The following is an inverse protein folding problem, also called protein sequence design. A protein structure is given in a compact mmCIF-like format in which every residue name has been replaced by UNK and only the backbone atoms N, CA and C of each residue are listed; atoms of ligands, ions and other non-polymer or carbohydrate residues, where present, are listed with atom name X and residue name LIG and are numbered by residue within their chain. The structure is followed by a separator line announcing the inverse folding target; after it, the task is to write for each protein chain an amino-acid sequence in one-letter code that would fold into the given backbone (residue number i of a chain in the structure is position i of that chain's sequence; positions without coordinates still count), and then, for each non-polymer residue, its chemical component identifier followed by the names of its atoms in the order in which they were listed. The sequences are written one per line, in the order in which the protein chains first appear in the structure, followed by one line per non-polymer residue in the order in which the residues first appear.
data_IF_356086644301
#
_entry.id   IF_356086644301
#
_cell.length_a   1.000
_cell.length_b   1.000
_cell.length_c   1.000
_cell.angle_alpha   90.00
_cell.angle_beta   90.00
_cell.angle_gamma   90.00
#
_symmetry.space_group_name_H-M   'P 1'
#
loop_
_entity.id
_entity.type
_entity.pdbx_description
1 polymer ?
#
# COMPACT_ATOMS: atom_id res chain seq x y z
N UNK A 1 -24.90 10.08 -29.88
CA UNK A 1 -23.62 8.65 -30.42
C UNK A 1 -24.66 7.61 -31.50
N UNK A 2 -25.69 7.24 -30.58
CA UNK A 2 -26.55 6.62 -31.60
C UNK A 2 -27.26 7.22 -33.18
N UNK A 3 -27.70 8.37 -32.87
CA UNK A 3 -28.52 8.75 -34.01
C UNK A 3 -27.43 9.09 -35.28
N UNK A 4 -26.31 9.61 -34.60
CA UNK A 4 -25.24 9.65 -35.80
C UNK A 4 -24.61 8.48 -36.64
N UNK A 5 -24.65 7.61 -35.63
CA UNK A 5 -24.26 6.04 -36.47
C UNK A 5 -25.53 5.80 -37.09
N UNK A 6 -26.83 5.65 -36.84
CA UNK A 6 -27.67 6.02 -37.48
C UNK A 6 -27.77 6.18 -38.95
N UNK A 7 -27.66 7.81 -38.88
CA UNK A 7 -27.66 8.19 -39.96
C UNK A 7 -26.21 8.11 -41.20
N UNK A 8 -25.25 7.55 -40.97
CA UNK A 8 -24.00 7.39 -41.87
C UNK A 8 -24.07 5.59 -42.16
N UNK A 9 -24.97 4.68 -41.36
CA UNK A 9 -25.86 3.94 -41.70
C UNK A 9 -27.15 3.88 -43.15
N UNK A 10 -27.55 5.29 -42.87
CA UNK A 10 -28.55 5.40 -43.70
C UNK A 10 -28.05 5.48 -45.39
N UNK A 11 -26.92 5.68 -45.23
CA UNK A 11 -26.12 6.47 -46.54
C UNK A 11 -25.33 4.71 -46.83
N UNK A 12 -25.31 3.95 -46.80
CA UNK A 12 -25.27 2.80 -46.64
C UNK A 12 -23.47 2.72 -46.21
N UNK A 13 -23.09 3.74 -45.10
CA UNK A 13 -21.77 3.46 -45.04
C UNK A 13 -21.44 1.88 -44.44
N UNK A 14 -20.12 1.51 -44.90
CA UNK A 14 -19.96 -0.16 -43.91
C UNK A 14 -19.92 0.09 -42.27
N UNK A 15 -20.63 -0.82 -41.53
CA UNK A 15 -20.30 -0.37 -40.28
C UNK A 15 -19.17 -0.43 -39.53
N UNK A 16 -18.02 -0.86 -39.80
CA UNK A 16 -16.47 -0.42 -39.36
C UNK A 16 -16.30 0.73 -39.66
N UNK A 17 -16.73 1.64 -40.83
CA UNK A 17 -16.21 2.72 -40.98
C UNK A 17 -17.07 3.81 -40.39
N UNK A 18 -18.33 3.37 -40.25
CA UNK A 18 -19.20 4.31 -39.41
C UNK A 18 -19.08 4.39 -37.80
N UNK A 19 -18.04 3.07 -37.59
CA UNK A 19 -17.93 3.09 -35.78
C UNK A 19 -16.38 3.69 -35.73
N UNK A 20 -15.55 3.97 -37.25
CA UNK A 20 -14.25 4.78 -36.72
C UNK A 20 -14.98 5.70 -36.66
N UNK A 21 -15.20 6.80 -37.37
CA UNK A 21 -15.88 7.97 -37.54
C UNK A 21 -16.47 8.42 -36.34
N UNK A 22 -17.49 7.81 -35.81
CA UNK A 22 -17.90 8.42 -34.33
C UNK A 22 -16.94 7.76 -33.56
N UNK A 23 -15.74 6.95 -33.34
CA UNK A 23 -15.12 6.30 -32.15
C UNK A 23 -15.17 5.89 -31.35
N UNK A 24 -16.52 4.66 -31.66
CA UNK A 24 -16.78 3.80 -31.09
C UNK A 24 -16.08 2.30 -31.32
N UNK A 25 -15.79 1.68 -30.83
CA UNK A 25 -15.24 0.05 -30.72
C UNK A 25 -16.44 -0.40 -31.44
N UNK A 26 -16.61 -1.30 -32.52
CA UNK A 26 -17.23 -1.97 -33.13
C UNK A 26 -17.68 -3.31 -31.93
N UNK A 27 -16.68 -3.91 -31.54
CA UNK A 27 -17.23 -4.82 -30.61
C UNK A 27 -18.45 -4.46 -29.00
N UNK A 28 -18.11 -3.14 -28.93
CA UNK A 28 -19.08 -2.45 -28.62
C UNK A 28 -20.33 -1.78 -29.16
N UNK A 29 -19.93 -1.64 -30.12
CA UNK A 29 -21.46 -1.59 -31.17
C UNK A 29 -22.08 -2.87 -31.17
N UNK A 30 -21.70 -4.34 -31.18
CA UNK A 30 -22.43 -4.97 -31.58
C UNK A 30 -22.51 -5.63 -30.31
N UNK A 31 -22.05 -5.45 -29.05
CA UNK A 31 -22.43 -5.76 -27.78
C UNK A 31 -24.07 -5.25 -27.28
N UNK A 32 -24.20 -3.75 -27.81
CA UNK A 32 -24.98 -2.79 -27.46
C UNK A 32 -26.44 -3.35 -28.18
N UNK A 33 -26.50 -3.98 -29.26
CA UNK A 33 -27.54 -4.23 -30.78
C UNK A 33 -27.81 -5.93 -30.06
N UNK A 34 -27.44 -6.90 -29.41
CA UNK A 34 -27.37 -7.95 -28.42
C UNK A 34 -28.70 -7.77 -27.48
N UNK A 35 -29.57 -7.83 -27.42
CA UNK A 35 -30.54 -7.99 -26.18
C UNK A 35 -30.14 -8.57 -25.06
N UNK A 36 -30.28 -7.68 -23.81
CA UNK A 36 -29.43 -8.24 -22.64
C UNK A 36 -30.29 -9.72 -22.52
N UNK A 37 -29.12 -10.75 -22.08
CA UNK A 37 -29.79 -12.35 -21.53
C UNK A 37 -30.81 -11.90 -20.85
N UNK A 38 -32.00 -11.71 -20.70
CA UNK A 38 -32.94 -11.62 -19.45
C UNK A 38 -32.97 -13.50 -19.07
N UNK A 39 -32.29 -13.46 -18.09
CA UNK A 39 -32.32 -14.89 -17.29
C UNK A 39 -31.25 -15.30 -16.48
N UNK A 40 -31.14 -15.64 -15.68
CA UNK A 40 -30.12 -16.63 -14.81
C UNK A 40 -28.98 -17.34 -15.78
N UNK A 41 -27.83 -16.83 -16.05
CA UNK A 41 -27.19 -17.68 -17.21
C UNK A 41 -27.63 -19.74 -16.54
N UNK A 42 -27.90 -20.59 -16.81
CA UNK A 42 -28.10 -21.79 -16.62
C UNK A 42 -26.91 -22.14 -15.91
N UNK A 43 -26.00 -22.44 -14.95
CA UNK A 43 -24.61 -23.20 -14.66
C UNK A 43 -24.43 -23.41 -15.88
N UNK A 44 -22.78 -23.69 -16.11
CA UNK A 44 -22.13 -23.88 -16.93
C UNK A 44 -21.90 -25.62 -16.31
N UNK A 45 -23.47 -26.71 -17.44
CA UNK A 45 -22.71 -27.91 -17.15
C UNK A 45 -21.07 -28.49 -17.43
N UNK A 46 -20.46 -28.58 -16.57
CA UNK A 46 -18.98 -29.14 -17.18
C UNK A 46 -19.58 -30.43 -17.57
N UNK A 47 -18.87 -30.64 -18.61
CA UNK A 47 -19.64 -32.18 -19.40
C UNK A 47 -18.47 -33.11 -18.81
N UNK A 48 -18.97 -34.37 -18.00
CA UNK A 48 -18.25 -34.97 -17.33
C UNK A 48 -17.00 -36.11 -18.23
N UNK A 49 -15.89 -35.23 -17.50
CA UNK A 49 -14.65 -35.50 -17.85
C UNK A 49 -14.53 -36.87 -17.55
N UNK A 50 -14.77 -37.88 -17.82
CA UNK A 50 -13.97 -39.43 -17.47
C UNK A 50 -12.67 -39.43 -16.88
N UNK A 51 -11.68 -38.54 -16.96
CA UNK A 51 -10.80 -38.37 -16.24
C UNK A 51 -10.49 -37.58 -15.46
N UNK A 52 -12.14 -36.83 -14.65
CA UNK A 52 -12.17 -35.72 -13.50
C UNK A 52 -11.97 -36.83 -12.29
N UNK A 53 -11.00 -36.35 -11.26
CA UNK A 53 -10.90 -37.48 -10.36
C UNK A 53 -12.06 -37.67 -9.60
N UNK A 54 -12.62 -38.85 -8.71
CA UNK A 54 -13.75 -39.66 -8.35
C UNK A 54 -13.74 -38.86 -6.85
N UNK A 55 -14.57 -39.01 -6.34
CA UNK A 55 -14.97 -37.97 -4.54
C UNK A 55 -13.93 -38.46 -3.91
N UNK A 56 -13.58 -40.24 -3.96
CA UNK A 56 -12.93 -40.71 -2.95
C UNK A 56 -11.62 -40.36 -2.94
N UNK A 57 -10.90 -39.93 -4.43
CA UNK A 57 -9.38 -39.70 -4.71
C UNK A 57 -8.93 -38.28 -4.14
N UNK A 58 -10.43 -37.23 -4.38
CA UNK A 58 -10.19 -36.46 -3.93
C UNK A 58 -10.09 -36.56 -2.27
N UNK A 59 -11.41 -37.23 -1.94
CA UNK A 59 -10.93 -37.29 -0.20
C UNK A 59 -9.63 -37.81 0.19
N UNK A 60 -8.75 -39.23 -0.78
CA UNK A 60 -8.00 -39.49 -0.34
C UNK A 60 -6.58 -38.85 -0.11
N UNK A 61 -6.09 -37.75 -1.63
CA UNK A 61 -5.10 -36.67 -1.63
C UNK A 61 -5.51 -35.54 -0.27
N UNK A 62 -6.70 -35.63 0.22
CA UNK A 62 -7.06 -34.29 0.85
C UNK A 62 -6.41 -35.21 2.03
N UNK A 63 -6.87 -36.09 2.74
CA UNK A 63 -5.63 -37.04 3.28
C UNK A 63 -3.99 -36.80 3.59
N UNK A 64 -3.80 -37.63 2.86
CA UNK A 64 -2.35 -37.20 2.32
C UNK A 64 -2.01 -35.75 2.90
N UNK A 65 -2.68 -34.92 2.36
CA UNK A 65 -2.25 -33.47 2.84
C UNK A 65 -2.26 -32.94 4.23
N UNK A 66 -3.05 -33.73 4.87
CA UNK A 66 -3.69 -33.33 6.28
C UNK A 66 -2.52 -34.81 7.29
N UNK A 67 -1.65 -35.44 6.57
CA UNK A 67 -0.82 -36.00 7.08
C UNK A 67 0.17 -35.65 8.39
N UNK A 68 0.65 -36.11 9.75
CA UNK A 68 1.32 -34.99 10.76
C UNK A 68 2.65 -34.89 9.75
N UNK A 69 2.96 -35.69 9.11
CA UNK A 69 4.60 -35.57 8.74
C UNK A 69 4.43 -34.52 7.93
N UNK A 70 3.31 -34.28 7.52
CA UNK A 70 3.30 -33.05 6.53
C UNK A 70 2.32 -31.40 6.73
N UNK A 71 2.52 -31.57 8.38
CA UNK A 71 1.53 -30.22 9.11
C UNK A 71 2.47 -29.02 8.56
N UNK A 72 3.42 -28.55 8.64
CA UNK A 72 4.06 -27.71 8.40
C UNK A 72 4.99 -27.08 7.16
N UNK A 73 4.37 -28.30 6.56
CA UNK A 73 4.77 -28.22 4.37
C UNK A 73 3.79 -27.62 3.62
N UNK A 74 4.16 -26.64 2.52
CA UNK A 74 3.20 -26.06 1.22
C UNK A 74 2.66 -27.24 0.76
N UNK A 75 1.64 -27.36 -0.12
CA UNK A 75 1.41 -28.34 -0.74
C UNK A 75 2.03 -28.81 -2.04
N UNK A 76 2.99 -27.93 -2.63
CA UNK A 76 4.30 -28.31 -3.57
C UNK A 76 5.59 -28.93 -3.13
N UNK A 77 5.29 -29.06 -1.45
CA UNK A 77 6.57 -29.52 -1.46
C UNK A 77 6.29 -30.98 -1.09
N UNK A 78 4.89 -31.19 -0.52
CA UNK A 78 4.44 -32.52 0.02
C UNK A 78 4.08 -33.39 -1.56
N UNK A 79 3.59 -32.74 -2.54
CA UNK A 79 3.75 -33.28 -3.64
C UNK A 79 4.93 -33.41 -4.56
N UNK A 80 6.03 -32.92 -4.14
CA UNK A 80 7.29 -33.57 -4.66
C UNK A 80 8.10 -34.51 -3.77
N UNK A 81 7.94 -34.68 -2.62
CA UNK A 81 7.96 -35.64 -1.25
C UNK A 81 7.26 -37.38 -1.94
N UNK A 82 6.12 -37.21 -1.96
CA UNK A 82 5.19 -38.02 -2.33
C UNK A 82 5.45 -38.47 -4.03
N UNK A 83 6.01 -37.83 -4.52
CA UNK A 83 6.90 -38.35 -6.24
C UNK A 83 8.29 -39.11 -5.91
N UNK A 84 8.81 -38.58 -5.06
CA UNK A 84 10.41 -38.52 -4.74
C UNK A 84 10.29 -40.34 -3.89
N UNK A 85 9.02 -40.40 -3.44
CA UNK A 85 8.61 -41.33 -2.54
C UNK A 85 8.33 -42.84 -3.61
N UNK A 86 8.34 -41.92 -5.20
CA UNK A 86 7.09 -42.92 -5.99
C UNK A 86 6.02 -42.70 -6.28
N UNK A 87 4.99 -42.06 -5.40
CA UNK A 87 3.54 -41.97 -5.32
C UNK A 87 3.26 -40.80 -6.40
N UNK A 88 2.56 -40.87 -7.58
CA UNK A 88 1.85 -40.08 -8.04
C UNK A 88 -0.02 -40.10 -7.72
N UNK A 89 -0.32 -39.10 -7.24
CA UNK A 89 -1.60 -38.90 -6.92
C UNK A 89 -2.55 -38.54 -7.80
N UNK A 90 -2.28 -37.12 -8.60
CA UNK A 90 -2.70 -36.20 -9.15
C UNK A 90 -1.34 -35.20 -9.42
N UNK A 91 -2.00 -33.96 -10.22
CA UNK A 91 -1.00 -33.03 -11.25
C UNK A 91 -0.81 -32.18 -9.32
N UNK A 92 0.12 -31.88 -9.20
CA UNK A 92 0.27 -30.32 -8.53
C UNK A 92 -1.16 -29.36 -8.39
N UNK A 93 -1.45 -28.57 -10.11
CA UNK A 93 -2.15 -28.10 -9.87
C UNK A 93 -3.81 -28.43 -8.91
N UNK A 94 -4.09 -30.08 -9.40
CA UNK A 94 -5.11 -30.66 -8.83
C UNK A 94 -4.93 -30.84 -7.11
N UNK A 95 -3.73 -31.10 -7.10
CA UNK A 95 -3.62 -30.82 -5.32
C UNK A 95 -3.53 -29.86 -4.41
N UNK A 96 -3.55 -28.56 -5.08
CA UNK A 96 -3.99 -26.87 -4.32
C UNK A 96 -5.19 -27.05 -4.81
N UNK A 97 -6.04 -27.14 -5.74
CA UNK A 97 -7.59 -27.09 -6.17
C UNK A 97 -8.35 -27.92 -4.78
N UNK A 98 -7.39 -28.82 -4.69
CA UNK A 98 -8.40 -29.78 -3.35
C UNK A 98 -8.13 -28.95 -2.25
N UNK A 99 -6.78 -28.89 -2.01
CA UNK A 99 -6.75 -27.91 -0.69
C UNK A 99 -7.72 -26.96 -0.82
N UNK A 100 -7.65 -25.63 -1.58
CA UNK A 100 -8.36 -24.67 -1.60
C UNK A 100 -9.59 -25.22 -1.38
N UNK A 101 -10.67 -26.06 -2.00
CA UNK A 101 -12.03 -26.74 -1.77
C UNK A 101 -12.04 -26.87 -0.20
N UNK A 102 -10.99 -27.13 0.52
CA UNK A 102 -11.37 -27.74 1.50
C UNK A 102 -10.97 -26.39 2.47
N UNK A 103 -10.55 -25.31 2.08
CA UNK A 103 -10.56 -24.03 2.62
C UNK A 103 -8.76 -24.39 3.38
N UNK A 104 -8.27 -25.03 2.74
CA UNK A 104 -6.78 -25.51 3.23
C UNK A 104 -5.65 -24.81 2.36
N UNK A 105 -5.73 -23.85 1.73
CA UNK A 105 -4.80 -22.86 0.62
C UNK A 105 -4.01 -21.81 1.00
N UNK A 106 -4.29 -21.66 2.42
CA UNK A 106 -3.46 -20.72 3.32
C UNK A 106 -2.08 -20.85 4.02
N UNK A 107 -1.40 -20.75 4.47
CA UNK A 107 -0.03 -20.87 4.91
C UNK A 107 -0.48 -21.58 5.82
N UNK A 108 0.22 -23.21 6.08
CA UNK A 108 0.04 -23.99 6.78
C UNK A 108 0.76 -24.10 8.20
N UNK A 109 2.28 -23.86 8.21
CA UNK A 109 3.11 -22.90 9.35
C UNK A 109 2.36 -22.16 10.68
N UNK A 110 2.60 -22.34 11.68
CA UNK A 110 2.05 -21.48 12.74
C UNK A 110 3.31 -20.43 12.49
N UNK A 111 2.62 -19.35 11.89
CA UNK A 111 3.57 -17.99 11.84
C UNK A 111 2.76 -17.22 12.56
N UNK A 112 3.20 -16.64 13.43
CA UNK A 112 2.88 -15.61 14.00
C UNK A 112 1.83 -14.36 13.49
N UNK A 113 0.26 -14.63 13.54
CA UNK A 113 -0.32 -13.69 12.59
C UNK A 113 -0.45 -12.49 13.10
N UNK A 114 0.38 -11.26 12.34
CA UNK A 114 -0.41 -10.16 12.61
C UNK A 114 -1.05 -9.79 13.10
N UNK A 115 -1.48 -9.10 14.06
CA UNK A 115 -2.41 -8.33 14.52
C UNK A 115 -2.98 -7.47 13.21
N UNK A 116 -4.33 -7.09 13.33
CA UNK A 116 -4.63 -6.22 11.87
C UNK A 116 -4.22 -5.19 12.44
N UNK A 117 -3.65 -3.87 11.40
CA UNK A 117 -2.93 -2.78 11.78
C UNK A 117 -4.24 -1.88 12.16
N UNK A 118 -4.62 -1.19 12.96
CA UNK A 118 -5.25 -0.37 13.33
C UNK A 118 -4.98 0.71 12.54
N UNK A 119 -5.60 2.21 12.29
CA UNK A 119 -5.32 3.44 12.02
C UNK A 119 -4.99 4.00 13.37
N UNK A 120 -3.42 4.61 13.30
CA UNK A 120 -3.61 5.32 14.85
C UNK A 120 -4.67 6.44 15.03
N UNK A 121 -5.06 6.79 15.73
CA UNK A 121 -6.52 7.76 15.56
C UNK A 121 -5.51 9.01 16.89
N UNK A 122 -4.99 10.55 16.31
CA UNK A 122 -3.83 11.19 16.82
C UNK A 122 -5.26 12.33 17.51
N UNK A 123 -5.24 11.94 18.75
CA UNK A 123 -5.88 12.94 19.37
C UNK A 123 -5.04 13.83 19.97
N UNK A 124 -5.14 15.15 20.23
CA UNK A 124 -4.81 15.85 21.39
C UNK A 124 -5.94 17.04 21.68
N UNK A 125 -5.78 17.19 22.84
CA UNK A 125 -7.27 18.23 23.53
C UNK A 125 -6.71 19.45 24.32
N UNK A 126 -5.09 19.60 24.39
CA UNK A 126 -4.34 20.85 24.36
C UNK A 126 -3.01 20.79 23.68
N UNK A 127 -2.25 21.97 23.64
CA UNK A 127 -1.27 21.85 23.09
C UNK A 127 0.00 21.07 23.11
N UNK A 128 0.99 21.24 22.60
CA UNK A 128 2.17 20.00 22.82
C UNK A 128 1.62 18.64 23.53
N UNK A 129 0.64 18.18 23.07
CA UNK A 129 0.15 16.74 23.02
C UNK A 129 0.94 15.55 22.49
N UNK A 130 0.64 15.93 21.74
CA UNK A 130 0.95 14.99 20.14
C UNK A 130 1.51 16.07 19.51
N UNK A 131 2.51 16.15 18.80
CA UNK A 131 3.73 16.13 17.37
C UNK A 131 3.42 15.28 16.76
N UNK A 132 3.42 15.75 15.24
CA UNK A 132 3.05 14.92 13.80
C UNK A 132 5.14 15.26 13.26
N UNK A 133 5.48 14.24 13.20
CA UNK A 133 6.98 14.74 12.56
C UNK A 133 7.14 14.38 10.87
N UNK A 134 7.64 15.12 9.90
CA UNK A 134 7.92 14.52 8.89
C UNK A 134 9.18 14.95 7.87
N UNK A 135 9.52 14.61 6.76
CA UNK A 135 10.74 14.74 6.16
C UNK A 135 10.14 14.95 4.76
N UNK A 136 10.37 16.42 4.14
CA UNK A 136 10.30 16.28 2.39
C UNK A 136 11.44 16.47 1.98
N UNK A 137 11.38 16.30 0.97
CA UNK A 137 12.46 16.59 -0.19
C UNK A 137 12.37 18.56 -0.67
N UNK A 138 13.50 19.02 -0.72
CA UNK A 138 13.73 20.21 -1.40
C UNK A 138 14.52 20.10 -2.23
N UNK A 139 14.49 20.93 -3.90
CA UNK A 139 15.38 20.56 -4.89
C UNK A 139 15.85 21.49 -4.57
N UNK A 140 17.73 20.82 -4.84
CA UNK A 140 18.75 21.82 -5.00
C UNK A 140 19.06 22.49 -6.85
N UNK A 141 20.41 23.04 -6.55
CA UNK A 141 20.52 23.49 -7.89
C UNK A 141 20.42 23.06 -8.88
N UNK A 142 20.84 21.38 -9.45
CA UNK A 142 20.92 20.78 -9.78
C UNK A 142 20.41 19.48 -9.98
N UNK A 143 19.69 18.69 -11.13
CA UNK A 143 19.27 17.45 -11.28
C UNK A 143 20.16 16.42 -9.88
N UNK A 144 19.03 15.89 -9.43
CA UNK A 144 19.53 14.38 -8.73
C UNK A 144 19.86 15.01 -6.90
N UNK A 145 20.51 16.83 -6.67
CA UNK A 145 20.65 17.64 -5.91
C UNK A 145 19.15 17.45 -4.97
N UNK A 146 19.49 17.48 -3.33
CA UNK A 146 18.20 17.30 -2.88
C UNK A 146 18.24 17.83 -1.04
N UNK A 147 17.47 18.73 -0.71
CA UNK A 147 17.72 18.91 0.90
C UNK A 147 16.88 18.12 1.05
N UNK A 148 16.82 18.28 2.35
CA UNK A 148 16.13 17.47 3.55
C UNK A 148 15.37 18.55 4.58
N UNK A 149 13.94 18.91 4.36
CA UNK A 149 13.41 19.61 5.48
C UNK A 149 12.90 18.45 6.74
N UNK A 150 13.07 18.50 7.45
CA UNK A 150 12.50 18.29 8.58
C UNK A 150 11.79 18.86 9.49
N UNK A 151 10.47 18.97 9.92
CA UNK A 151 9.18 19.25 10.49
C UNK A 151 8.88 18.93 11.66
N UNK A 152 8.47 19.45 12.85
CA UNK A 152 7.77 18.63 13.62
C UNK A 152 6.35 20.07 13.90
N UNK A 153 5.31 19.40 13.96
CA UNK A 153 3.85 20.09 14.39
C UNK A 153 3.29 19.79 15.51
N UNK A 154 2.94 20.86 16.14
CA UNK A 154 1.62 19.96 17.07
C UNK A 154 0.38 20.09 16.51
N UNK A 155 -0.20 19.09 16.36
CA UNK A 155 -1.36 18.76 15.97
C UNK A 155 -2.77 19.25 16.17
N UNK A 156 -2.40 19.93 17.53
CA UNK A 156 -3.34 20.88 18.28
C UNK A 156 -3.44 22.06 17.55
N UNK A 157 -2.25 22.72 17.97
CA UNK A 157 -2.22 23.97 17.63
C UNK A 157 -2.01 24.47 16.58
N UNK A 158 -1.21 24.01 15.39
CA UNK A 158 -0.64 23.79 13.90
C UNK A 158 0.85 24.74 14.42
N UNK A 159 1.33 24.87 15.52
CA UNK A 159 2.13 25.50 15.80
C UNK A 159 3.40 24.70 15.32
N UNK A 160 4.50 25.02 15.04
CA UNK A 160 5.75 24.29 14.48
C UNK A 160 7.04 24.23 15.72
N UNK A 161 6.84 23.27 16.56
CA UNK A 161 8.00 23.74 17.54
C UNK A 161 9.81 23.94 17.12
N UNK A 162 9.74 22.97 15.53
CA UNK A 162 10.96 23.33 15.47
C UNK A 162 11.30 22.99 14.12
N UNK A 163 11.64 23.08 13.03
CA UNK A 163 12.46 22.99 11.58
C UNK A 163 13.68 22.71 11.28
N UNK A 164 14.25 22.30 10.46
CA UNK A 164 15.87 21.93 9.76
C UNK A 164 16.03 21.82 8.66
N UNK A 165 16.57 22.06 7.99
CA UNK A 165 17.27 22.03 6.40
C UNK A 165 18.72 21.26 6.54
N UNK A 166 18.68 20.04 6.20
CA UNK A 166 20.20 19.32 6.30
C UNK A 166 20.33 18.56 4.48
N UNK A 167 21.36 18.73 4.53
CA UNK A 167 21.96 18.20 2.68
C UNK A 167 21.63 16.70 2.62
N UNK A 168 21.94 16.01 3.71
CA UNK A 168 20.74 14.02 3.70
C UNK A 168 19.91 14.36 5.10
N UNK A 169 19.56 12.71 4.89
CA UNK A 169 18.32 12.03 5.77
C UNK A 169 19.78 11.90 6.97
N UNK A 170 19.17 12.03 8.00
CA UNK A 170 20.65 11.28 8.61
C UNK A 170 19.74 10.75 10.16
N UNK A 171 19.69 9.74 10.96
CA UNK A 171 19.22 9.29 12.30
C UNK A 171 19.41 10.27 13.56
N UNK A 172 20.85 10.25 13.68
CA UNK A 172 21.92 11.09 14.84
C UNK A 172 21.27 12.73 14.63
N UNK A 173 21.19 13.09 13.30
CA UNK A 173 20.90 14.81 13.14
C UNK A 173 18.83 14.35 13.71
N UNK A 174 18.15 13.51 13.09
CA UNK A 174 17.10 13.42 13.40
C UNK A 174 16.96 13.43 15.22
N UNK A 175 17.67 12.09 15.69
CA UNK A 175 17.52 12.65 17.39
C UNK A 175 18.10 13.82 17.82
N UNK A 176 19.02 14.56 17.33
CA UNK A 176 19.80 15.87 17.50
C UNK A 176 18.35 16.82 18.06
N UNK A 177 17.73 16.67 16.65
CA UNK A 177 16.68 17.69 16.37
C UNK A 177 15.59 17.47 17.25
N UNK A 178 14.85 16.20 17.28
CA UNK A 178 14.03 16.06 18.33
C UNK A 178 14.17 16.62 19.74
N UNK A 179 15.16 16.58 20.09
CA UNK A 179 15.93 16.81 21.65
C UNK A 179 16.01 18.40 21.46
N UNK A 180 16.24 18.96 20.70
CA UNK A 180 16.40 20.12 20.55
C UNK A 180 15.10 21.05 20.67
N UNK A 181 14.10 20.12 19.86
CA UNK A 181 12.67 20.78 19.95
C UNK A 181 12.02 20.85 21.60
N UNK A 182 11.96 19.41 22.00
CA UNK A 182 11.82 19.54 23.40
C UNK A 182 12.22 20.15 24.20
N UNK A 183 13.48 20.30 24.25
CA UNK A 183 14.24 21.35 25.13
C UNK A 183 13.88 23.23 24.48
N UNK A 184 13.50 23.57 23.56
CA UNK A 184 13.20 24.48 23.36
C UNK A 184 11.61 24.99 23.39
N UNK A 185 10.87 23.65 23.30
CA UNK A 185 8.97 23.73 24.07
C UNK A 185 8.91 24.49 25.11
N UNK A 186 9.96 23.32 26.11
CA UNK A 186 9.83 23.61 27.68
C UNK A 186 9.17 22.86 28.08
N UNK A 187 8.74 21.50 26.85
CA UNK A 187 7.73 20.14 27.83
C UNK A 187 7.91 19.33 26.48
N UNK A 188 7.90 18.07 26.99
CA UNK A 188 7.56 17.07 26.37
C UNK A 188 6.63 16.46 25.73
N UNK A 189 6.41 16.71 24.58
CA UNK A 189 5.31 15.86 24.25
C UNK A 189 4.51 14.52 24.90
N UNK A 190 3.15 14.18 24.69
CA UNK A 190 3.03 13.28 24.87
C UNK A 190 3.78 11.44 23.93
N UNK A 191 2.95 12.38 22.73
CA UNK A 191 3.32 11.20 21.64
C UNK A 191 4.00 12.27 20.09
N UNK A 192 5.04 11.76 19.77
CA UNK A 192 5.58 12.16 18.49
C UNK A 192 4.79 10.82 17.50
N UNK A 193 4.20 11.52 16.70
CA UNK A 193 3.41 10.71 15.15
C UNK A 193 4.76 10.62 14.33
N UNK A 194 4.84 10.02 13.45
CA UNK A 194 5.57 9.84 12.34
C UNK A 194 5.27 8.97 11.24
N UNK A 195 5.59 8.94 9.86
CA UNK A 195 5.78 7.48 8.98
C UNK A 195 6.94 6.78 9.30
N UNK A 196 6.92 5.74 8.62
CA UNK A 196 7.64 4.84 8.79
C UNK A 196 9.25 4.89 7.66
N UNK A 197 10.15 5.77 7.90
CA UNK A 197 11.08 6.68 7.35
C UNK A 197 11.80 5.72 7.67
N UNK A 198 13.10 5.53 7.69
CA UNK A 198 14.52 5.09 7.83
C UNK A 198 14.76 5.99 9.36
N UNK A 199 14.79 7.61 9.10
CA UNK A 199 14.99 7.96 10.51
C UNK A 199 14.60 8.06 11.53
N UNK A 200 13.02 8.02 11.24
CA UNK A 200 11.72 7.85 11.98
C UNK A 200 11.56 6.62 12.93
N UNK A 201 12.44 5.45 12.29
CA UNK A 201 12.10 4.16 13.17
C UNK A 201 13.74 4.08 13.16
N UNK A 202 14.82 4.99 13.70
CA UNK A 202 15.84 4.61 14.10
C UNK A 202 15.83 4.32 15.30
N UNK A 203 16.89 3.82 15.45
CA UNK A 203 17.38 3.52 17.12
C UNK A 203 17.42 4.69 18.01
N UNK A 204 18.44 5.89 17.41
CA UNK A 204 18.67 6.82 18.04
C UNK A 204 17.44 7.68 18.68
N UNK A 205 16.64 7.82 17.40
CA UNK A 205 15.92 8.34 17.80
C UNK A 205 14.52 7.96 18.65
N UNK A 206 14.21 6.48 18.38
CA UNK A 206 13.85 5.39 19.59
C UNK A 206 14.45 5.42 21.16
N UNK A 207 15.49 5.13 21.23
CA UNK A 207 16.45 5.45 22.33
C UNK A 207 15.60 6.97 23.22
N UNK A 208 15.57 8.19 22.60
CA UNK A 208 15.58 9.51 22.96
C UNK A 208 14.32 9.50 23.28
N UNK A 209 13.33 9.04 22.49
CA UNK A 209 11.90 9.26 23.00
C UNK A 209 11.59 8.19 23.71
N UNK A 210 12.08 6.89 24.22
CA UNK A 210 11.99 6.06 25.08
C UNK A 210 12.28 6.95 26.42
N UNK A 211 13.54 7.11 26.67
CA UNK A 211 14.22 7.68 27.53
C UNK A 211 13.56 8.94 28.23
N UNK A 212 12.85 9.60 27.14
CA UNK A 212 11.79 11.22 27.93
C UNK A 212 10.52 10.75 27.81
N UNK A 213 10.02 9.45 28.01
CA UNK A 213 8.27 8.99 28.31
C UNK A 213 7.58 9.38 27.50
N UNK A 214 7.77 9.30 26.22
CA UNK A 214 7.69 9.82 25.01
C UNK A 214 6.97 8.73 24.07
N UNK A 215 5.57 8.83 24.20
CA UNK A 215 5.06 7.39 22.88
C UNK A 215 5.28 7.39 21.75
N UNK A 216 5.71 6.52 21.07
CA UNK A 216 5.52 6.58 19.52
C UNK A 216 5.09 5.89 19.01
N UNK A 217 4.60 6.61 17.46
CA UNK A 217 2.87 6.14 16.58
C UNK A 217 3.86 6.08 15.54
N UNK A 218 3.38 5.23 14.37
CA UNK A 218 3.64 5.20 13.37
C UNK A 218 2.46 4.92 12.32
N UNK A 219 2.61 5.38 11.03
CA UNK A 219 1.89 5.28 10.43
C UNK A 219 1.42 3.62 9.70
N UNK A 220 0.50 3.57 9.61
CA UNK A 220 0.50 2.00 8.48
C UNK A 220 1.16 1.97 7.66
N UNK A 221 1.90 0.88 7.46
CA UNK A 221 2.78 0.80 6.34
C UNK A 221 2.05 0.92 4.69
N UNK A 222 2.76 1.60 4.19
CA UNK A 222 2.02 1.75 2.48
C UNK A 222 0.75 2.93 2.72
N UNK A 223 0.31 3.18 3.66
CA UNK A 223 -0.83 4.36 3.78
C UNK A 223 -0.09 5.85 4.35
N UNK A 224 -0.37 6.50 2.92
CA UNK A 224 0.13 7.79 3.25
C UNK A 224 -1.23 8.99 3.99
N UNK A 225 -2.34 8.35 4.19
CA UNK A 225 -3.45 9.21 4.92
C UNK A 225 -3.41 9.27 6.56
N UNK A 226 -2.12 8.58 6.94
CA UNK A 226 -2.11 8.39 8.35
C UNK A 226 -1.22 9.41 8.79
N UNK A 227 -0.91 10.75 7.94
CA UNK A 227 0.35 11.68 8.70
C UNK A 227 -0.48 12.75 7.94
N UNK A 228 -1.85 13.04 8.10
CA UNK A 228 -2.20 14.27 7.36
C UNK A 228 -2.23 15.23 7.93
N UNK A 229 -1.43 15.87 8.73
CA UNK A 229 -1.23 16.66 9.16
C UNK A 229 0.30 17.76 8.69
N UNK A 230 1.19 16.99 8.60
CA UNK A 230 2.42 17.19 7.66
C UNK A 230 2.63 17.13 6.44
N UNK A 231 1.70 16.46 6.05
CA UNK A 231 1.20 16.46 4.52
C UNK A 231 0.48 18.19 4.08
N UNK A 232 -0.47 18.06 4.82
CA UNK A 232 -1.38 19.67 4.75
C UNK A 232 -0.53 20.82 4.76
N UNK A 233 0.53 20.78 5.71
CA UNK A 233 1.88 21.70 5.94
C UNK A 233 2.70 21.69 4.75
N UNK A 234 3.15 20.65 4.40
CA UNK A 234 4.00 20.93 3.31
C UNK A 234 3.51 21.01 2.10
N UNK A 235 2.11 20.91 1.72
CA UNK A 235 1.56 21.14 0.19
C UNK A 235 1.54 22.81 1.12
N UNK A 236 0.79 23.54 2.14
CA UNK A 236 0.55 24.75 2.24
C UNK A 236 2.32 25.94 2.24
N UNK A 237 3.30 24.85 2.48
CA UNK A 237 4.42 25.41 2.22
C UNK A 237 4.81 25.19 0.81
N UNK A 238 4.75 24.38 0.30
CA UNK A 238 5.00 24.22 -1.44
C UNK A 238 4.22 24.76 -2.40
N UNK A 239 2.96 25.17 -1.99
CA UNK A 239 2.02 25.95 -3.08
C UNK A 239 2.17 27.43 -2.39
N UNK A 240 3.33 27.83 -1.70
CA UNK A 240 3.05 29.19 -1.70
C UNK A 240 3.76 30.16 -3.01
N UNK A 241 3.10 31.40 -3.21
CA UNK A 241 3.45 32.03 -4.80
C UNK A 241 5.31 32.34 -4.96
N UNK A 242 5.36 32.72 -3.69
CA UNK A 242 7.04 32.51 -3.76
C UNK A 242 7.87 31.57 -3.68
N UNK A 243 7.45 30.31 -3.58
CA UNK A 243 8.07 28.76 -2.96
C UNK A 243 8.96 28.95 -4.64
N UNK A 244 10.39 28.59 -4.47
CA UNK A 244 11.11 28.83 -5.51
C UNK A 244 11.40 27.22 -5.73
N UNK A 245 10.75 27.34 -7.24
CA UNK A 245 11.45 25.79 -8.22
C UNK A 245 12.40 24.98 -7.55
N UNK A 246 13.78 25.35 -7.01
CA UNK A 246 14.98 25.33 -6.72
C UNK A 246 15.27 26.35 -5.91
N UNK A 247 16.62 25.61 -4.74
CA UNK A 247 17.44 26.38 -4.11
C UNK A 247 18.77 26.72 -4.49
N UNK A 248 19.01 27.20 -4.58
CA UNK A 248 20.55 27.85 -5.05
C UNK A 248 21.88 26.90 -4.22
N UNK A 249 21.48 26.62 -2.84
CA UNK A 249 22.53 26.22 -1.45
C UNK A 249 21.73 26.03 -0.57
N UNK A 250 22.23 25.14 0.01
CA UNK A 250 21.50 25.06 1.20
C UNK A 250 21.34 25.79 2.29
N UNK A 251 22.39 26.95 2.46
CA UNK A 251 21.85 28.22 2.94
C UNK A 251 20.84 29.02 2.70
N UNK A 252 20.88 28.86 1.05
CA UNK A 252 19.72 29.75 0.65
C UNK A 252 18.28 28.93 1.26
N UNK A 253 18.24 27.70 1.18
CA UNK A 253 16.69 26.78 1.48
C UNK A 253 16.89 26.98 2.98
N UNK A 254 17.56 27.35 3.70
CA UNK A 254 17.52 27.83 5.53
C UNK A 254 17.08 29.47 5.37
N UNK A 255 17.29 30.31 4.69
CA UNK A 255 17.34 31.64 4.78
C UNK A 255 15.84 31.73 4.60
N UNK A 256 15.07 31.23 3.12
CA UNK A 256 13.81 31.24 3.05
C UNK A 256 13.26 30.55 3.75
N UNK A 257 13.26 29.52 4.61
CA UNK A 257 12.42 28.86 5.01
C UNK A 257 12.03 29.83 6.65
#
# INVERSE_FOLDING_TARGET
MTAAFTQLRAVKMPTRTACTLIGRARATHYRHRQPPMLGPVPPRTVPDNGQAMTASERAHVLAIINEARYADLAVCQIWARELDEGNYWCSMSSMYRIAAAAGQSRERRQLATHPAKHKPELLADGPSQVWSWDITKLRGPSRGVWYHLYVLIDIYSRYTPAWIVAAHEDSELARDFIEAAIAGNGASPHTVHADRGTSMTSKPVSALLTDLGVTRSHSRPRVSNDNPYSEAQFKTLKYLHDFPKSFASLPAARLFL
#
